data_IF_753610899158
#
_entry.id   IF_753610899158
#
_cell.length_a   1.000
_cell.length_b   1.000
_cell.length_c   1.000
_cell.angle_alpha   90.00
_cell.angle_beta   90.00
_cell.angle_gamma   90.00
#
_symmetry.space_group_name_H-M   'P 1'
#
loop_
_entity.id
_entity.type
_entity.pdbx_description
1 polymer ?
#
# COMPACT_ATOMS: atom_id res chain seq x y z
N UNK A 1 -0.51 8.66 25.75
CA UNK A 1 -0.60 8.58 24.36
C UNK A 1 -0.94 7.20 23.70
N UNK A 2 -1.60 7.17 23.01
CA UNK A 2 -2.53 5.86 22.70
C UNK A 2 -1.39 5.75 21.73
N UNK A 3 -0.54 4.94 21.31
CA UNK A 3 0.57 4.22 20.32
C UNK A 3 -0.10 4.35 19.22
N UNK A 4 0.71 5.25 18.12
CA UNK A 4 -0.11 5.28 16.16
C UNK A 4 -0.18 3.94 15.73
N UNK A 5 -1.46 3.08 15.38
CA UNK A 5 -1.28 2.21 14.98
C UNK A 5 -0.70 1.74 13.83
N UNK A 6 0.46 1.28 13.40
CA UNK A 6 0.61 1.30 11.89
C UNK A 6 0.34 -0.60 11.10
N UNK A 7 0.02 -0.19 9.78
CA UNK A 7 0.16 -1.53 9.46
C UNK A 7 0.67 -1.44 7.77
N UNK A 8 1.27 -2.24 7.62
CA UNK A 8 1.99 -2.75 6.52
C UNK A 8 1.53 -3.11 5.85
N UNK A 9 1.04 -2.84 4.34
CA UNK A 9 0.52 -3.36 3.04
C UNK A 9 1.74 -3.86 1.79
N UNK A 10 1.28 -4.51 1.58
CA UNK A 10 1.71 -5.15 0.30
C UNK A 10 0.94 -4.44 -0.80
N UNK A 11 1.37 -3.45 -1.73
CA UNK A 11 1.23 -2.45 -2.73
C UNK A 11 0.54 -3.51 -3.87
N UNK A 12 1.99 -4.41 -3.99
CA UNK A 12 1.76 -4.69 -5.77
C UNK A 12 0.85 -6.20 -5.96
N UNK A 13 0.43 -7.02 -4.88
CA UNK A 13 -0.02 -8.64 -4.47
C UNK A 13 -2.04 -8.14 -5.31
N UNK A 14 -2.00 -9.13 -6.13
CA UNK A 14 -3.44 -9.29 -6.34
C UNK A 14 -4.09 -8.55 -7.78
N UNK A 15 -5.04 -8.92 -8.15
CA UNK A 15 -5.54 -8.87 -9.99
C UNK A 15 -5.22 -7.58 -10.28
N UNK A 16 -5.92 -6.47 -9.41
CA UNK A 16 -6.07 -5.44 -9.94
C UNK A 16 -4.92 -4.24 -8.95
N UNK A 17 -4.49 -5.30 -8.74
CA UNK A 17 -2.99 -4.09 -7.90
C UNK A 17 -1.40 -3.04 -8.77
N UNK A 18 -1.18 -2.17 -8.88
CA UNK A 18 -1.83 -0.84 -7.16
C UNK A 18 -3.00 -0.68 -7.03
N UNK A 19 -3.85 -0.31 -7.75
CA UNK A 19 -4.87 0.74 -7.88
C UNK A 19 -6.02 0.31 -6.86
N UNK A 20 -6.54 -1.13 -6.96
CA UNK A 20 -7.61 -1.54 -5.64
C UNK A 20 -6.59 -1.75 -4.46
N UNK A 21 -5.64 -1.92 -4.26
CA UNK A 21 -5.07 -1.35 -2.70
C UNK A 21 -4.94 0.09 -2.17
N UNK A 22 -4.74 0.94 -3.48
CA UNK A 22 -4.99 1.89 -2.89
C UNK A 22 -5.95 3.08 -2.81
N UNK A 23 -7.09 2.23 -3.90
CA UNK A 23 -8.37 2.85 -3.00
C UNK A 23 -8.82 2.22 -2.26
N UNK A 24 -8.87 0.47 -1.77
CA UNK A 24 -9.34 0.23 -0.51
C UNK A 24 -8.66 1.40 0.86
N UNK A 25 -7.17 1.88 0.52
CA UNK A 25 -7.10 2.51 1.95
C UNK A 25 -7.11 3.67 1.61
N UNK A 26 -7.90 4.26 0.62
CA UNK A 26 -8.84 6.02 0.39
C UNK A 26 -10.06 5.74 1.24
N UNK A 27 -10.63 4.38 0.84
CA UNK A 27 -11.61 4.31 1.81
C UNK A 27 -11.12 4.13 3.42
N UNK A 28 -10.50 3.26 3.82
CA UNK A 28 -10.08 2.92 4.96
C UNK A 28 -9.60 4.35 6.43
N UNK A 29 -8.82 4.99 5.33
CA UNK A 29 -8.42 6.26 5.70
C UNK A 29 -9.70 7.51 5.96
N UNK A 30 -10.63 7.27 5.68
CA UNK A 30 -12.04 8.39 5.67
C UNK A 30 -12.45 7.75 7.26
N UNK A 31 -12.43 6.84 7.88
CA UNK A 31 -12.78 6.34 8.81
C UNK A 31 -11.52 6.08 10.01
N UNK A 32 -10.59 5.84 9.70
CA UNK A 32 -9.24 5.74 10.50
C UNK A 32 -7.99 6.63 10.25
N UNK A 33 -8.37 8.21 11.41
CA UNK A 33 -7.19 8.64 10.36
C UNK A 33 -5.84 8.88 11.35
N UNK A 34 -6.17 8.34 12.57
CA UNK A 34 -4.70 7.79 13.51
C UNK A 34 -4.20 6.91 13.04
N UNK A 35 -4.56 5.90 11.67
CA UNK A 35 -4.05 4.70 11.33
C UNK A 35 -2.60 5.32 10.42
N UNK A 36 -1.59 4.56 10.52
CA UNK A 36 -0.35 4.93 9.72
C UNK A 36 -0.62 3.33 8.46
N UNK A 37 -0.51 3.76 7.31
CA UNK A 37 -0.30 2.36 5.90
C UNK A 37 1.28 2.77 5.52
N UNK A 38 2.09 1.85 6.28
CA UNK A 38 3.18 1.05 5.40
C UNK A 38 3.08 0.71 3.85
N UNK A 39 2.87 1.58 3.10
CA UNK A 39 2.62 0.73 1.23
C UNK A 39 3.99 0.26 0.49
N UNK A 40 4.17 -0.40 0.30
CA UNK A 40 5.24 -1.34 -0.04
C UNK A 40 4.88 -1.70 -1.87
N UNK A 41 5.97 -1.48 -2.62
CA UNK A 41 6.01 -1.25 -4.15
C UNK A 41 6.43 -0.43 -4.74
N UNK A 42 6.46 -0.27 -6.23
CA UNK A 42 7.29 0.39 -7.09
C UNK A 42 6.56 1.88 -6.99
N UNK A 43 7.06 2.55 -6.54
CA UNK A 43 6.33 4.39 -5.97
C UNK A 43 5.89 4.53 -7.12
N UNK A 44 6.56 4.23 -8.41
CA UNK A 44 5.73 4.84 -9.74
C UNK A 44 4.55 4.92 -10.31
N UNK A 45 4.14 3.44 -9.92
CA UNK A 45 2.83 3.49 -9.88
C UNK A 45 1.87 3.63 -9.16
N UNK A 46 2.50 3.70 -7.87
CA UNK A 46 1.52 4.06 -6.30
C UNK A 46 1.57 4.90 -6.18
N UNK A 47 2.74 6.61 -6.62
CA UNK A 47 2.07 7.67 -5.88
C UNK A 47 1.31 8.56 -7.05
N UNK A 48 0.93 8.24 -8.36
CA UNK A 48 -0.16 8.65 -9.41
C UNK A 48 -1.20 8.55 -8.68
N UNK A 49 -1.70 7.07 -8.39
CA UNK A 49 -2.65 7.08 -7.56
C UNK A 49 -2.94 7.65 -6.28
N UNK A 50 -2.45 7.65 -5.18
CA UNK A 50 -2.29 7.98 -4.26
C UNK A 50 -2.30 9.97 -4.48
N UNK A 51 -2.18 10.56 -5.17
CA UNK A 51 -2.56 11.74 -5.70
C UNK A 51 -3.99 12.05 -5.84
N UNK A 52 -4.99 10.71 -6.48
CA UNK A 52 -6.50 11.00 -6.58
C UNK A 52 -7.21 10.23 -5.27
N UNK A 53 -6.15 10.41 -3.75
CA UNK A 53 -6.89 9.77 -2.51
C UNK A 53 -6.01 11.08 -1.93
N UNK A 54 -6.54 12.41 -1.47
CA UNK A 54 -6.00 12.90 -0.59
C UNK A 54 -5.73 12.21 1.01
N UNK A 55 -6.99 11.76 1.28
CA UNK A 55 -6.75 11.57 2.89
C UNK A 55 -5.80 10.29 3.15
N UNK A 56 -5.72 9.46 2.09
CA UNK A 56 -4.98 8.06 1.63
C UNK A 56 -3.54 8.69 1.99
N UNK A 57 -2.93 9.58 0.94
CA UNK A 57 -2.07 10.14 0.86
C UNK A 57 -1.28 10.82 1.97
N UNK A 58 -2.29 11.23 2.79
CA UNK A 58 -1.80 11.83 4.25
C UNK A 58 -1.35 11.20 5.27
N UNK A 59 -1.84 9.58 5.36
CA UNK A 59 -1.58 8.54 6.16
C UNK A 59 -0.94 7.28 5.67
N UNK A 60 -0.54 7.27 4.18
CA UNK A 60 0.86 6.72 3.95
C UNK A 60 1.79 7.10 3.56
N UNK A 61 2.24 5.88 3.98
CA UNK A 61 4.20 6.48 3.52
C UNK A 61 4.35 5.42 2.50
N UNK A 62 4.83 5.43 1.72
CA UNK A 62 5.32 4.63 0.47
C UNK A 62 6.65 4.05 0.80
N UNK A 63 6.92 2.53 0.53
CA UNK A 63 8.24 2.03 0.95
C UNK A 63 8.55 1.19 -0.41
N UNK A 64 9.79 2.44 -1.54
CA UNK A 64 10.17 2.00 -2.62
C UNK A 64 10.37 0.23 -2.70
N UNK A 65 10.05 -0.59 -3.91
CA UNK A 65 10.41 -1.63 -3.89
C UNK A 65 10.31 -1.43 -5.22
N UNK A 66 11.41 -2.35 -6.37
CA UNK A 66 10.87 -2.76 -7.81
C UNK A 66 10.50 -4.55 -7.70
N UNK A 67 11.08 -5.17 -6.46
CA UNK A 67 10.31 -6.18 -6.88
C UNK A 67 9.45 -7.08 -5.97
N UNK A 68 8.74 -7.77 -6.57
CA UNK A 68 7.42 -8.27 -5.84
C UNK A 68 7.25 -10.08 -6.45
N UNK A 69 6.81 -10.72 -5.19
CA UNK A 69 6.33 -12.13 -5.95
C UNK A 69 5.03 -12.39 -7.22
N UNK A 70 5.31 -13.01 -8.15
CA UNK A 70 4.28 -13.35 -9.15
C UNK A 70 3.74 -14.63 -8.83
N UNK A 71 2.66 -14.36 -9.31
CA UNK A 71 1.83 -15.76 -9.60
C UNK A 71 2.33 -17.11 -9.66
N UNK A 72 3.13 -16.89 -10.44
CA UNK A 72 4.48 -18.29 -11.27
C UNK A 72 5.57 -18.64 -10.28
N UNK A 73 5.54 -17.49 -9.01
CA UNK A 73 6.45 -18.20 -8.33
C UNK A 73 6.51 -19.29 -7.24
N UNK A 74 7.40 -20.14 -7.18
CA UNK A 74 6.99 -21.05 -6.23
C UNK A 74 6.94 -20.07 -4.38
N UNK A 75 6.20 -20.38 -3.64
CA UNK A 75 6.27 -19.65 -2.61
C UNK A 75 7.88 -19.58 -1.26
N UNK A 76 8.76 -20.98 -1.70
CA UNK A 76 9.73 -21.68 -0.72
C UNK A 76 11.07 -20.90 -2.00
N UNK A 77 10.83 -20.33 -3.47
CA UNK A 77 12.00 -19.72 -4.20
C UNK A 77 12.18 -18.20 -3.75
N UNK A 78 11.18 -17.30 -3.33
CA UNK A 78 11.06 -15.95 -2.91
C UNK A 78 11.73 -15.94 -2.00
N UNK A 79 12.79 -15.24 -1.89
CA UNK A 79 13.95 -14.65 -0.63
C UNK A 79 14.59 -13.64 -1.68
#
# INVERSE_FOLDING_TARGET
MSDRITVAIDGMGGDNAPSMIVSGIGIAAKSNPDVKFLLFGDERRILPLLEQYPMAKAVCETRHTTDFVTNDDKPTAAL
#
